data_IF_444791602687
#
_entry.id   IF_444791602687
#
_cell.length_a   1.000
_cell.length_b   1.000
_cell.length_c   1.000
_cell.angle_alpha   90.00
_cell.angle_beta   90.00
_cell.angle_gamma   90.00
#
_symmetry.space_group_name_H-M   'P 1'
#
loop_
_entity.id
_entity.type
_entity.pdbx_description
1 polymer ?
#
# COMPACT_ATOMS: atom_id res chain seq x y z
N UNK A 1 -40.56 -6.51 2.71
CA UNK A 1 -39.68 -6.50 1.25
C UNK A 1 -39.87 -5.36 0.90
N UNK A 2 -40.78 -4.34 1.26
CA UNK A 2 -41.15 -3.34 0.67
C UNK A 2 -40.76 -2.17 2.13
N UNK A 3 -41.01 -2.80 2.97
CA UNK A 3 -40.30 -1.73 4.14
C UNK A 3 -38.92 -1.64 4.48
N UNK A 4 -38.48 -2.92 3.67
CA UNK A 4 -36.69 -2.72 3.76
C UNK A 4 -36.17 -1.73 2.56
N UNK A 5 -36.83 -1.66 1.46
CA UNK A 5 -36.61 -0.91 0.34
C UNK A 5 -36.82 0.12 0.79
N UNK A 6 -37.73 0.89 1.25
CA UNK A 6 -38.05 2.41 1.58
C UNK A 6 -37.00 2.61 2.69
N UNK A 7 -36.26 1.60 3.79
CA UNK A 7 -35.88 2.33 4.76
C UNK A 7 -34.10 2.18 4.13
N UNK A 8 -33.65 1.22 2.97
CA UNK A 8 -32.62 1.14 2.47
C UNK A 8 -32.72 2.54 1.59
N UNK A 9 -33.56 2.81 0.74
CA UNK A 9 -33.47 4.09 0.24
C UNK A 9 -33.68 5.58 0.43
N UNK A 10 -34.13 6.04 1.91
CA UNK A 10 -34.06 6.94 2.84
C UNK A 10 -32.88 6.86 2.94
N UNK A 11 -32.26 5.41 4.01
CA UNK A 11 -30.46 5.89 4.21
C UNK A 11 -30.23 6.46 3.24
N UNK A 12 -29.65 5.80 1.96
CA UNK A 12 -29.10 6.40 0.66
C UNK A 12 -29.03 7.97 0.65
N UNK A 13 -30.51 8.28 0.44
CA UNK A 13 -30.75 9.55 0.55
C UNK A 13 -30.45 10.46 1.63
N UNK A 14 -30.28 10.16 2.54
CA UNK A 14 -29.85 10.97 3.67
C UNK A 14 -28.51 10.78 3.97
N UNK A 15 -27.96 10.47 3.13
CA UNK A 15 -25.96 10.42 2.48
C UNK A 15 -25.94 10.51 1.25
N UNK A 16 -26.82 11.30 0.81
CA UNK A 16 -26.45 12.51 -0.29
C UNK A 16 -25.88 13.64 0.10
N UNK A 17 -24.69 14.18 -0.41
CA UNK A 17 -24.29 15.16 -0.51
C UNK A 17 -25.53 16.83 -1.00
N UNK A 18 -25.22 17.60 -0.23
CA UNK A 18 -25.94 18.92 -0.59
C UNK A 18 -26.00 19.08 -1.94
N UNK A 19 -24.45 18.86 -2.73
CA UNK A 19 -24.39 18.97 -4.43
C UNK A 19 -24.81 17.54 -5.38
N UNK A 20 -25.46 16.60 -3.97
CA UNK A 20 -26.21 16.07 -5.14
C UNK A 20 -25.31 14.78 -5.31
N UNK A 21 -24.35 14.74 -5.00
CA UNK A 21 -23.27 12.83 -5.21
C UNK A 21 -23.48 12.15 -3.69
N UNK A 22 -23.06 11.08 -3.60
CA UNK A 22 -22.23 10.03 -2.99
C UNK A 22 -21.43 10.06 -2.83
N UNK A 23 -20.58 10.20 -1.45
CA UNK A 23 -19.09 9.95 -1.04
C UNK A 23 -18.76 8.69 -0.43
N UNK A 24 -18.73 7.41 -0.40
CA UNK A 24 -17.98 6.98 0.12
C UNK A 24 -16.87 6.50 0.54
N UNK A 25 -15.84 6.08 1.65
CA UNK A 25 -14.36 5.11 1.47
C UNK A 25 -14.54 4.10 0.60
N UNK A 26 -13.56 4.30 -0.15
CA UNK A 26 -12.63 3.21 -1.32
C UNK A 26 -11.75 2.71 -0.39
N UNK A 27 -12.01 1.78 0.55
CA UNK A 27 -11.60 1.09 0.97
C UNK A 27 -10.18 -0.15 0.34
N UNK A 28 -9.34 -0.49 0.83
CA UNK A 28 -8.16 -1.13 0.05
C UNK A 28 -7.03 -1.71 0.75
N UNK A 29 -5.64 -2.21 0.41
CA UNK A 29 -5.03 -3.02 1.60
C UNK A 29 -4.09 -1.53 2.30
N UNK A 30 -3.26 -1.93 2.65
CA UNK A 30 -2.27 -0.93 3.26
C UNK A 30 -0.94 -0.54 2.58
N UNK A 31 -1.51 -0.29 1.26
CA UNK A 31 0.17 -0.12 0.46
C UNK A 31 0.06 1.38 0.28
N UNK A 32 -1.25 1.86 0.24
CA UNK A 32 -1.10 3.50 -0.12
C UNK A 32 -0.01 3.84 1.33
N UNK A 33 -0.89 4.03 2.06
CA UNK A 33 -0.58 4.48 3.62
C UNK A 33 0.96 4.25 3.44
N UNK A 34 1.79 2.59 3.33
CA UNK A 34 2.76 2.92 3.42
C UNK A 34 3.73 3.07 2.71
N UNK A 35 3.07 3.71 1.28
CA UNK A 35 4.04 4.06 0.16
C UNK A 35 3.87 6.10 0.20
N UNK A 36 2.64 6.62 0.72
CA UNK A 36 3.11 7.36 1.29
C UNK A 36 4.09 8.08 2.71
N UNK A 37 4.27 7.05 3.78
CA UNK A 37 5.31 7.49 4.48
C UNK A 37 6.54 7.27 3.52
N UNK A 38 6.59 6.08 2.66
CA UNK A 38 7.95 6.23 2.30
C UNK A 38 8.23 7.20 1.39
N UNK A 39 7.24 7.97 0.47
CA UNK A 39 7.17 9.17 -0.26
C UNK A 39 7.85 10.45 0.92
N UNK A 40 6.99 10.61 1.97
CA UNK A 40 7.26 10.99 3.17
C UNK A 40 9.14 11.35 3.77
N UNK A 41 9.14 10.08 4.13
CA UNK A 41 11.13 9.45 4.66
C UNK A 41 11.83 10.36 3.23
N UNK A 42 11.35 9.99 2.23
CA UNK A 42 12.24 10.31 0.89
C UNK A 42 12.24 12.01 0.72
N UNK A 43 11.24 12.71 0.94
CA UNK A 43 11.36 13.92 1.30
C UNK A 43 11.83 14.45 2.65
N UNK A 44 12.47 13.88 3.65
CA UNK A 44 13.36 14.16 4.86
C UNK A 44 11.68 14.74 5.94
N UNK A 45 10.29 13.91 5.53
CA UNK A 45 8.83 14.81 6.07
C UNK A 45 8.49 13.36 7.35
N UNK A 46 9.14 12.73 7.99
CA UNK A 46 8.66 11.68 8.95
C UNK A 46 7.89 12.54 9.71
N UNK A 47 8.65 13.63 10.28
CA UNK A 47 7.79 13.90 11.76
C UNK A 47 6.22 14.59 11.12
N UNK A 48 5.68 14.88 9.84
CA UNK A 48 4.54 15.43 9.90
C UNK A 48 3.49 13.97 10.43
N UNK A 49 2.35 14.80 11.00
CA UNK A 49 1.40 14.25 12.38
C UNK A 49 0.56 13.13 11.24
N UNK A 50 0.67 13.34 10.34
CA UNK A 50 -0.07 12.20 8.89
C UNK A 50 0.58 10.88 9.40
N UNK A 51 1.93 11.12 9.51
CA UNK A 51 2.40 9.83 9.43
C UNK A 51 2.18 8.68 11.09
N UNK A 52 2.22 9.39 11.62
CA UNK A 52 1.91 8.84 12.85
C UNK A 52 -0.17 8.11 12.67
N UNK A 53 -0.50 8.58 11.76
CA UNK A 53 -2.07 8.51 11.49
C UNK A 53 -2.29 7.04 10.51
N UNK A 54 -1.36 7.11 9.73
CA UNK A 54 -1.31 6.09 8.06
C UNK A 54 -0.35 4.87 9.14
N UNK A 55 0.61 5.31 10.08
CA UNK A 55 1.16 4.00 10.71
C UNK A 55 0.17 3.02 12.17
N UNK A 56 -1.13 3.73 12.58
CA UNK A 56 -2.16 3.43 13.15
C UNK A 56 -3.13 3.18 12.69
N UNK A 57 -3.38 3.22 11.15
CA UNK A 57 -4.38 2.54 10.27
C UNK A 57 -3.48 1.31 9.47
N UNK A 58 -2.08 1.00 9.56
CA UNK A 58 -1.55 -0.05 9.40
C UNK A 58 -1.47 -1.20 10.28
N UNK A 59 -1.07 -0.82 11.75
CA UNK A 59 -1.16 -1.19 12.81
C UNK A 59 -2.25 -2.51 12.83
N UNK A 60 -3.62 -1.51 12.76
CA UNK A 60 -4.72 -1.92 12.73
C UNK A 60 -5.49 -2.91 11.69
N UNK A 61 -4.99 -3.04 10.16
CA UNK A 61 -4.55 -3.94 9.25
C UNK A 61 -3.93 -5.23 9.20
N UNK A 62 -3.10 -5.27 10.45
CA UNK A 62 -2.32 -6.70 10.82
C UNK A 62 -3.43 -7.72 11.15
N UNK A 63 -2.99 -8.68 9.66
CA UNK A 63 -3.30 -9.91 10.46
C UNK A 63 -3.08 -10.61 11.61
N UNK A 64 -3.75 -11.37 12.45
CA UNK A 64 -3.77 -12.49 13.70
C UNK A 64 -2.09 -13.58 13.10
N UNK A 65 -2.16 -14.14 12.16
CA UNK A 65 -0.67 -14.65 11.63
C UNK A 65 0.62 -13.14 11.38
N UNK A 66 0.31 -12.25 11.43
CA UNK A 66 1.34 -11.46 11.13
C UNK A 66 1.32 -11.09 9.75
N UNK A 67 1.69 -10.02 9.28
CA UNK A 67 1.79 -9.90 7.88
C UNK A 67 0.83 -8.65 7.54
N UNK A 68 0.22 -8.45 6.14
CA UNK A 68 -0.68 -8.15 5.47
C UNK A 68 -1.52 -8.08 4.64
N UNK A 69 -2.64 -7.94 4.03
CA UNK A 69 -3.32 -8.77 2.91
C UNK A 69 -3.36 -7.81 1.99
N UNK A 70 -3.86 -8.19 0.75
CA UNK A 70 -4.25 -7.14 -0.50
C UNK A 70 -5.38 -6.54 -0.44
N UNK A 71 -6.94 -7.88 0.44
CA UNK A 71 -7.93 -8.09 0.70
C UNK A 71 -8.33 -8.07 2.20
N UNK A 72 -9.76 -8.07 2.71
CA UNK A 72 -10.19 -8.62 3.64
C UNK A 72 -10.17 -9.96 4.03
N UNK A 73 -9.52 -10.17 4.97
CA UNK A 73 -9.37 -12.08 4.77
C UNK A 73 -8.27 -13.02 3.87
N UNK A 74 -7.74 -11.98 2.88
CA UNK A 74 -6.92 -12.39 2.46
C UNK A 74 -5.91 -13.06 2.70
N UNK A 75 -4.88 -13.71 2.37
CA UNK A 75 -3.42 -14.41 2.71
C UNK A 75 -2.40 -13.49 3.14
N UNK A 76 -1.58 -13.49 3.27
CA UNK A 76 -0.22 -12.55 3.88
C UNK A 76 0.32 -12.76 2.28
N UNK A 77 0.65 -11.03 1.83
CA UNK A 77 0.89 -10.77 0.80
C UNK A 77 2.31 -9.82 1.42
N UNK A 78 3.17 -10.64 0.56
CA UNK A 78 4.76 -10.39 0.92
C UNK A 78 5.13 -8.76 0.50
N UNK A 79 4.98 -8.13 -0.31
CA UNK A 79 5.19 -7.05 -0.88
C UNK A 79 4.40 -5.72 0.54
N UNK A 80 3.49 -5.95 0.30
CA UNK A 80 2.16 -4.88 1.08
C UNK A 80 3.20 -5.48 2.39
N UNK A 81 3.48 -7.00 3.14
CA UNK A 81 3.80 -7.04 4.50
C UNK A 81 5.22 -6.64 4.33
N UNK A 82 5.95 -6.23 4.00
CA UNK A 82 7.44 -5.76 3.89
C UNK A 82 7.31 -4.39 3.72
N UNK A 83 6.38 -3.36 3.20
CA UNK A 83 6.07 -1.83 3.18
C UNK A 83 5.95 -1.74 4.70
N UNK A 84 4.69 -2.59 5.09
CA UNK A 84 4.32 -1.84 6.02
C UNK A 84 5.10 -2.33 7.52
N UNK A 85 6.08 -3.26 7.11
CA UNK A 85 6.74 -3.45 8.82
C UNK A 85 7.98 -2.43 8.46
N UNK A 86 8.56 -2.26 7.08
CA UNK A 86 9.46 -1.22 6.99
C UNK A 86 8.85 -0.17 7.77
N UNK A 87 7.26 0.68 7.02
CA UNK A 87 6.94 1.85 7.44
C UNK A 87 6.62 2.45 8.96
N UNK A 88 6.94 1.00 9.38
CA UNK A 88 6.33 0.73 10.79
C UNK A 88 7.42 1.03 12.01
N UNK A 89 8.63 0.17 11.39
CA UNK A 89 10.01 0.82 12.12
C UNK A 89 9.85 2.39 11.69
N UNK A 90 9.59 2.84 10.47
CA UNK A 90 9.83 4.31 10.69
C UNK A 90 9.33 5.29 11.94
N UNK A 91 7.98 4.93 11.61
CA UNK A 91 6.96 5.71 12.76
C UNK A 91 7.74 4.84 14.13
N UNK A 92 8.49 4.55 14.25
CA UNK A 92 8.92 4.20 15.62
C UNK A 92 8.92 2.65 16.22
N UNK A 93 8.10 1.84 15.74
CA UNK A 93 7.87 0.73 16.06
C UNK A 93 9.23 -0.41 16.33
N UNK A 94 9.39 -0.56 17.48
CA UNK A 94 10.48 -1.31 17.74
C UNK A 94 10.70 -2.78 17.33
N UNK A 95 11.46 -3.50 16.38
CA UNK A 95 11.52 -4.77 16.17
C UNK A 95 11.17 -5.90 16.75
N UNK A 96 11.15 -5.39 17.99
CA UNK A 96 10.96 -6.55 19.44
C UNK A 96 9.77 -6.26 20.03
N UNK A 97 8.98 -5.04 19.56
CA UNK A 97 7.54 -5.52 19.62
C UNK A 97 6.60 -6.41 19.18
N UNK A 98 5.65 -7.20 19.92
CA UNK A 98 5.21 -8.11 19.96
C UNK A 98 4.42 -8.09 18.36
N UNK A 99 3.70 -7.46 17.86
CA UNK A 99 2.87 -7.14 16.35
C UNK A 99 4.33 -7.32 15.61
N UNK A 100 5.57 -6.54 15.69
CA UNK A 100 6.69 -6.23 14.95
C UNK A 100 7.01 -7.77 14.60
N UNK A 101 7.84 -8.58 15.47
CA UNK A 101 8.34 -9.71 16.05
C UNK A 101 7.43 -10.62 14.94
N UNK A 102 6.06 -10.42 15.16
CA UNK A 102 5.46 -11.58 14.74
C UNK A 102 5.08 -10.99 13.23
N UNK A 103 4.69 -10.41 12.66
CA UNK A 103 5.15 -9.66 11.45
C UNK A 103 6.30 -10.47 10.47
N UNK A 104 7.50 -9.53 11.43
CA UNK A 104 8.79 -10.65 10.77
C UNK A 104 8.87 -12.07 10.65
N UNK A 105 8.58 -12.77 11.62
CA UNK A 105 8.64 -14.02 11.49
C UNK A 105 7.54 -14.64 9.90
N UNK A 106 6.34 -13.46 10.05
CA UNK A 106 5.09 -14.33 8.66
C UNK A 106 6.03 -13.48 7.47
N UNK A 107 6.80 -12.36 7.04
CA UNK A 107 7.89 -12.15 6.18
C UNK A 107 8.95 -12.74 5.63
N UNK A 108 9.57 -13.85 6.88
CA UNK A 108 10.54 -14.63 6.85
C UNK A 108 10.25 -15.91 6.07
N UNK A 109 8.90 -16.40 6.91
CA UNK A 109 8.44 -17.53 6.31
C UNK A 109 7.83 -17.73 4.79
N UNK A 110 7.36 -16.70 4.22
CA UNK A 110 6.80 -15.73 3.12
C UNK A 110 8.35 -15.31 1.85
N UNK A 111 9.58 -16.04 2.33
CA UNK A 111 10.85 -15.73 1.88
C UNK A 111 11.28 -14.66 1.24
N UNK A 112 10.94 -13.53 2.88
CA UNK A 112 11.85 -12.39 3.02
C UNK A 112 11.49 -11.00 2.07
N UNK A 113 12.26 -10.20 2.21
CA UNK A 113 12.59 -8.83 1.58
C UNK A 113 13.00 -9.26 0.23
N UNK A 114 13.74 -10.45 -0.40
CA UNK A 114 14.47 -10.71 -1.74
C UNK A 114 13.10 -11.36 -2.47
N UNK A 115 11.60 -11.64 -2.08
CA UNK A 115 10.50 -11.91 -2.55
C UNK A 115 9.65 -11.04 -2.92
N UNK A 116 9.86 -9.50 -2.78
CA UNK A 116 8.85 -8.59 -3.42
C UNK A 116 8.70 -8.21 -4.32
N UNK A 117 7.99 -7.73 -5.11
CA UNK A 117 7.49 -7.38 -6.55
C UNK A 117 8.74 -6.02 -6.53
N UNK A 118 8.59 -5.16 -8.25
CA UNK A 118 9.62 -4.40 -8.70
C UNK A 118 9.13 -3.10 -7.75
N UNK A 119 7.89 -2.88 -7.94
CA UNK A 119 7.28 -1.45 -6.85
C UNK A 119 8.16 -1.40 -6.07
N UNK A 120 8.12 -2.39 -5.02
CA UNK A 120 8.74 -2.33 -3.44
C UNK A 120 10.42 -2.55 -3.71
N UNK A 121 11.01 -2.94 -4.54
CA UNK A 121 12.50 -2.96 -4.66
C UNK A 121 12.40 -1.92 -5.58
N UNK A 122 11.88 -0.54 -6.13
CA UNK A 122 12.33 0.69 -6.25
C UNK A 122 12.23 1.71 -5.44
N UNK A 123 11.05 1.45 -4.55
CA UNK A 123 11.52 1.84 -3.17
C UNK A 123 12.49 1.82 -2.22
N UNK A 124 12.80 0.47 -2.31
CA UNK A 124 14.14 0.29 -1.31
C UNK A 124 15.33 0.82 -1.99
N UNK A 125 15.73 0.96 -3.38
CA UNK A 125 16.11 1.60 -4.06
C UNK A 125 16.03 3.23 -3.56
N UNK A 126 15.30 3.75 -4.14
CA UNK A 126 15.21 5.25 -3.59
C UNK A 126 15.24 5.76 -2.01
N UNK A 127 15.18 4.66 -1.59
CA UNK A 127 15.72 5.15 -0.09
C UNK A 127 16.90 4.22 0.30
N UNK A 128 17.62 4.18 -0.60
CA UNK A 128 19.19 3.29 -0.60
C UNK A 128 19.42 1.95 0.24
N UNK A 129 18.34 1.10 0.42
CA UNK A 129 18.21 -0.09 0.81
C UNK A 129 19.05 -1.19 -0.43
N UNK A 130 18.95 -0.41 -1.43
CA UNK A 130 18.82 -1.58 -3.01
C UNK A 130 19.67 -0.58 -3.67
N UNK A 131 20.56 -0.85 -4.46
CA UNK A 131 20.85 -0.02 -5.84
C UNK A 131 19.97 -0.22 -6.77
N UNK A 132 20.23 0.66 -8.00
CA UNK A 132 19.34 0.85 -9.21
C UNK A 132 19.69 -0.59 -10.03
N UNK A 133 20.45 -0.85 -9.72
CA UNK A 133 21.25 -2.12 -10.89
C UNK A 133 20.26 -3.47 -10.17
N UNK A 134 19.56 -3.18 -9.12
CA UNK A 134 19.21 -4.30 -8.95
C UNK A 134 17.52 -4.23 -8.86
N UNK A 135 17.12 -3.38 -9.81
CA UNK A 135 15.39 -2.89 -9.70
C UNK A 135 15.41 -3.47 -10.93
N UNK A 136 13.94 -3.62 -12.05
CA UNK A 136 14.15 -3.76 -13.81
C UNK A 136 13.86 -2.53 -13.73
N UNK A 137 14.26 -2.37 -15.00
CA UNK A 137 14.69 -0.53 -15.47
C UNK A 137 13.79 -0.57 -16.37
N UNK A 138 12.86 0.40 -16.51
CA UNK A 138 11.91 1.38 -17.13
C UNK A 138 12.63 2.65 -18.18
N UNK A 139 13.17 1.85 -18.98
CA UNK A 139 13.50 3.17 -19.99
C UNK A 139 13.34 4.03 -20.74
N UNK A 140 13.30 5.26 -19.98
CA UNK A 140 12.52 6.36 -20.36
C UNK A 140 12.65 7.20 -21.99
N UNK A 141 13.67 5.80 -22.64
CA UNK A 141 13.55 6.06 -23.95
C UNK A 141 12.27 5.24 -24.83
N UNK A 142 11.43 4.39 -23.77
CA UNK A 142 10.24 3.80 -24.48
C UNK A 142 9.11 4.60 -24.68
N UNK A 143 9.59 6.07 -24.35
CA UNK A 143 8.55 7.64 -24.94
C UNK A 143 8.54 7.74 -26.06
N UNK A 144 9.93 7.44 -27.00
CA UNK A 144 10.22 7.43 -27.85
C UNK A 144 9.78 6.52 -28.95
N UNK A 145 9.71 5.78 -28.74
CA UNK A 145 8.89 4.52 -29.32
C UNK A 145 7.56 4.76 -30.47
N UNK A 146 7.84 4.83 -31.64
CA UNK A 146 6.17 4.97 -32.56
C UNK A 146 5.14 4.15 -32.05
N UNK A 147 3.76 4.89 -32.20
CA UNK A 147 2.53 3.92 -32.02
C UNK A 147 1.99 2.99 -32.09
N UNK A 148 3.26 2.16 -33.60
CA UNK A 148 2.79 0.59 -33.99
C UNK A 148 3.83 -0.23 -33.45
N UNK A 149 4.84 0.25 -32.70
CA UNK A 149 5.64 -0.56 -32.15
C UNK A 149 5.05 -1.34 -31.10
N UNK A 150 5.88 -2.35 -30.55
CA UNK A 150 5.31 -3.02 -29.59
C UNK A 150 6.01 -2.81 -28.48
N UNK A 151 5.12 -2.92 -27.07
CA UNK A 151 5.49 -2.13 -25.66
C UNK A 151 5.32 -0.93 -25.59
N UNK A 152 5.15 0.36 -26.69
CA UNK A 152 4.94 1.91 -26.96
C UNK A 152 3.60 1.76 -25.30
N UNK A 153 3.80 3.43 -25.23
CA UNK A 153 3.38 3.60 -23.61
C UNK A 153 1.58 3.38 -23.83
N UNK A 154 1.02 3.60 -25.50
CA UNK A 154 -0.40 3.60 -25.75
C UNK A 154 -0.85 1.97 -25.58
N UNK A 155 -0.13 1.09 -25.59
CA UNK A 155 -0.36 -0.59 -25.25
C UNK A 155 -0.44 -1.00 -23.58
N UNK A 156 -0.17 0.17 -22.86
CA UNK A 156 -0.57 0.00 -21.39
C UNK A 156 -1.83 0.11 -20.96
N UNK A 157 -2.48 -0.39 -20.01
CA UNK A 157 -3.65 0.23 -19.46
C UNK A 157 -3.29 1.15 -18.76
N UNK A 158 -4.40 2.41 -18.69
CA UNK A 158 -4.50 3.82 -18.30
C UNK A 158 -5.16 3.09 -16.60
#
# INVERSE_FOLDING_TARGET
MEEAVTRAANWLVHRQSEEGYWCGELEGDTILESEYILLLAWLGRLNDPVVHKCAEYIRQQQLPTGGWALYPGGPVEISSSVKAYWVLKMAGDSPSDAHMAIAREAILAHGGAERVNSFTRYYMALLGMLTYQQVPAVPPEILLLPRWCPLNIYEMSS
#
